data_IF_651181945478
#
_entry.id   IF_651181945478
#
_cell.length_a   1.000
_cell.length_b   1.000
_cell.length_c   1.000
_cell.angle_alpha   90.00
_cell.angle_beta   90.00
_cell.angle_gamma   90.00
#
_symmetry.space_group_name_H-M   'P 1'
#
loop_
_entity.id
_entity.type
_entity.pdbx_description
1 polymer ?
#
# COMPACT_ATOMS: atom_id res chain seq x y z
N UNK A 1 8.27 2.63 -2.18
CA UNK A 1 7.84 1.39 -2.73
C UNK A 1 8.58 1.39 -3.73
N UNK A 2 9.17 -0.01 -4.41
CA UNK A 2 10.02 -0.57 -5.33
C UNK A 2 9.20 -0.88 -6.50
N UNK A 3 8.92 0.21 -7.35
CA UNK A 3 7.26 0.21 -8.23
C UNK A 3 7.16 -0.92 -9.21
N UNK A 4 8.27 -0.94 -10.05
CA UNK A 4 8.49 -1.77 -10.87
C UNK A 4 8.43 -3.45 -10.20
N UNK A 5 9.40 -4.17 -8.98
CA UNK A 5 9.21 -4.61 -8.49
C UNK A 5 7.41 -5.56 -7.67
N UNK A 6 7.00 -4.27 -7.44
CA UNK A 6 5.42 -4.56 -6.99
C UNK A 6 6.25 -5.28 -5.30
N UNK A 7 7.01 -4.52 -4.32
CA UNK A 7 6.89 -4.31 -3.42
C UNK A 7 6.93 -3.17 -2.70
N UNK A 8 6.24 -3.43 -1.65
CA UNK A 8 6.08 -2.47 -0.53
C UNK A 8 6.98 -2.68 0.91
N UNK A 9 7.60 -1.77 1.40
CA UNK A 9 9.01 -2.36 2.16
C UNK A 9 7.84 -1.38 3.57
N UNK A 10 7.76 -2.04 4.32
CA UNK A 10 7.54 -1.45 5.98
C UNK A 10 8.98 -1.23 6.72
N UNK A 11 9.30 -0.32 7.06
CA UNK A 11 10.98 -0.39 7.68
C UNK A 11 10.34 0.50 9.15
N UNK A 12 11.10 -0.35 9.92
CA UNK A 12 11.43 0.10 11.22
C UNK A 12 12.41 1.09 11.54
N UNK A 13 12.33 2.07 12.00
CA UNK A 13 13.24 3.18 11.71
C UNK A 13 13.72 3.74 13.34
N UNK A 14 13.67 1.96 14.41
CA UNK A 14 13.62 2.30 16.00
C UNK A 14 15.37 2.57 16.12
N UNK A 15 16.07 1.57 15.06
CA UNK A 15 17.16 1.24 15.50
C UNK A 15 17.95 1.75 13.57
N UNK A 16 18.89 2.77 13.58
CA UNK A 16 19.25 2.97 11.81
C UNK A 16 20.38 2.26 11.65
N UNK A 17 20.99 1.78 12.94
CA UNK A 17 21.97 0.97 12.60
C UNK A 17 22.16 -0.47 12.59
N UNK A 18 20.91 -0.89 13.02
CA UNK A 18 20.02 -2.26 12.31
C UNK A 18 18.89 -2.55 12.24
N UNK A 19 18.50 -1.65 10.90
CA UNK A 19 17.40 -1.76 10.07
C UNK A 19 16.78 -3.20 10.02
N UNK A 20 15.57 -3.02 10.91
CA UNK A 20 14.24 -3.83 10.25
C UNK A 20 13.20 -3.85 9.13
N UNK A 21 13.28 -4.47 8.01
CA UNK A 21 12.71 -4.19 6.90
C UNK A 21 11.78 -5.53 6.78
N UNK A 22 10.55 -5.34 6.88
CA UNK A 22 9.04 -6.41 6.01
C UNK A 22 9.08 -5.74 4.69
N UNK A 23 9.43 -6.76 3.93
CA UNK A 23 9.40 -6.89 2.27
C UNK A 23 7.80 -7.04 2.25
N UNK A 24 7.28 -6.42 1.76
CA UNK A 24 5.44 -7.39 1.10
C UNK A 24 5.22 -7.26 -0.20
N UNK A 25 5.29 -8.91 -0.77
CA UNK A 25 4.23 -8.47 -2.51
C UNK A 25 3.15 -7.66 -2.33
N UNK A 26 3.01 -7.14 -3.69
CA UNK A 26 2.07 -6.82 -4.13
C UNK A 26 1.26 -6.86 -5.28
N UNK A 27 1.32 -5.72 -6.22
CA UNK A 27 1.53 -6.08 -7.70
C UNK A 27 2.48 -5.01 -8.27
N UNK A 28 2.75 -5.12 -9.43
CA UNK A 28 3.79 -4.03 -10.11
C UNK A 28 3.08 -2.85 -10.56
N UNK A 29 3.89 -1.98 -10.60
CA UNK A 29 3.45 -0.29 -10.93
C UNK A 29 2.68 0.48 -9.86
N UNK A 30 3.77 -0.08 -8.92
CA UNK A 30 2.72 0.79 -7.26
C UNK A 30 2.96 2.08 -7.87
N UNK A 31 2.15 3.26 -7.39
CA UNK A 31 1.95 4.51 -7.89
C UNK A 31 2.01 5.24 -6.43
N UNK A 32 0.34 5.35 -6.24
CA UNK A 32 0.12 6.59 -5.22
C UNK A 32 -0.68 5.75 -4.22
N UNK A 33 -1.46 6.33 -2.88
CA UNK A 33 -1.99 5.47 -2.01
C UNK A 33 -2.14 6.60 -0.75
N UNK A 34 -2.67 6.23 -0.28
CA UNK A 34 -2.93 6.71 1.57
C UNK A 34 -3.83 5.96 2.52
N UNK A 35 -3.71 6.57 3.81
CA UNK A 35 -4.12 5.64 5.06
C UNK A 35 -5.58 5.63 4.99
N UNK A 36 -6.63 4.28 4.96
CA UNK A 36 -7.65 4.55 5.74
C UNK A 36 -8.01 5.52 7.02
N UNK A 37 -9.27 5.56 7.53
CA UNK A 37 -9.41 6.78 8.01
C UNK A 37 -8.79 5.73 9.52
N UNK A 38 -8.74 4.96 10.04
CA UNK A 38 -8.02 4.02 11.38
C UNK A 38 -6.61 4.61 11.06
N UNK A 39 -6.19 4.55 10.04
CA UNK A 39 -4.47 4.88 9.96
C UNK A 39 -3.92 3.18 10.58
N UNK A 40 -4.84 2.24 10.14
CA UNK A 40 -4.12 0.93 10.24
C UNK A 40 -3.82 0.63 8.76
N UNK A 41 -4.54 0.56 7.96
CA UNK A 41 -4.54 0.19 6.27
C UNK A 41 -4.00 1.36 5.31
N UNK A 42 -3.09 0.80 4.62
CA UNK A 42 -2.56 2.32 3.70
C UNK A 42 -3.01 0.78 2.33
N UNK A 43 -3.34 1.65 1.68
CA UNK A 43 -4.24 1.45 0.17
C UNK A 43 -3.59 1.91 -0.53
N UNK A 44 -2.80 1.04 -1.62
CA UNK A 44 -2.09 2.18 -3.10
C UNK A 44 -2.16 1.28 -3.76
N UNK A 45 -2.56 2.21 -5.24
CA UNK A 45 -2.78 1.76 -6.53
C UNK A 45 -1.71 1.15 -7.17
N UNK A 46 -1.68 -0.19 -7.91
CA UNK A 46 -0.98 -0.83 -8.77
C UNK A 46 -1.80 -0.18 -9.94
N UNK A 47 -1.20 1.01 -10.48
CA UNK A 47 -1.97 1.81 -11.89
C UNK A 47 -2.02 1.08 -12.94
N UNK A 48 -0.77 0.44 -13.59
CA UNK A 48 -0.76 0.01 -14.46
C UNK A 48 -0.85 -1.66 -14.76
N UNK A 49 -1.61 -2.06 -13.19
CA UNK A 49 -2.06 -3.56 -12.56
C UNK A 49 -3.50 -3.39 -13.02
N UNK A 50 -3.61 -2.30 -12.57
CA UNK A 50 -5.36 -1.86 -12.76
C UNK A 50 -6.14 -2.38 -10.61
N UNK A 51 -5.40 -2.14 -10.09
CA UNK A 51 -5.60 -2.76 -8.46
C UNK A 51 -5.06 -1.94 -7.65
N UNK A 52 -6.05 -1.62 -6.83
CA UNK A 52 -5.41 -1.53 -5.13
C UNK A 52 -5.02 -2.77 -4.24
N UNK A 53 -3.14 -2.36 -4.08
CA UNK A 53 -3.05 -2.83 -2.90
C UNK A 53 -3.03 -2.63 -1.57
N UNK A 54 -3.78 -3.63 -0.49
CA UNK A 54 -4.49 -2.92 0.89
C UNK A 54 -2.98 -3.97 1.81
N UNK A 55 -2.84 -2.87 2.51
CA UNK A 55 -1.68 -3.37 3.79
C UNK A 55 -2.24 -3.71 5.24
N UNK A 56 -1.84 -4.23 6.09
CA UNK A 56 -2.65 -4.25 7.82
C UNK A 56 -1.23 -3.70 8.13
N UNK A 57 -0.99 -2.49 8.38
CA UNK A 57 0.42 -2.08 9.24
C UNK A 57 0.60 -2.59 10.67
N UNK A 58 -0.51 -3.04 11.39
CA UNK A 58 -0.25 -3.44 12.59
C UNK A 58 0.27 -5.12 12.55
N UNK A 59 -0.03 -5.47 11.68
CA UNK A 59 0.71 -6.96 11.67
C UNK A 59 1.78 -7.07 10.42
N UNK A 60 1.71 -6.30 9.55
CA UNK A 60 3.33 -6.27 8.58
C UNK A 60 2.94 -7.42 7.43
N UNK A 61 1.19 -7.18 7.08
CA UNK A 61 0.83 -8.10 5.82
C UNK A 61 0.10 -7.56 4.92
N UNK A 62 0.39 -7.91 3.75
CA UNK A 62 -0.81 -7.89 2.48
C UNK A 62 -2.39 -8.55 2.92
N UNK A 63 -3.13 -7.53 2.92
CA UNK A 63 -4.74 -7.48 3.82
C UNK A 63 -5.56 -8.04 2.23
N UNK A 64 -5.30 -7.15 1.59
CA UNK A 64 -6.26 -7.71 0.06
C UNK A 64 -5.29 -7.24 -1.39
N UNK A 65 -5.67 -7.87 -2.06
CA UNK A 65 -5.25 -6.99 -3.75
C UNK A 65 -7.18 -6.74 -4.50
N UNK A 66 -7.46 -5.66 -4.60
CA UNK A 66 -8.55 -5.41 -5.17
C UNK A 66 -8.86 -4.69 -6.69
N UNK A 67 -9.40 -5.71 -7.64
CA UNK A 67 -9.67 -5.35 -9.00
C UNK A 67 -9.95 -3.80 -8.96
N UNK A 68 -9.79 -3.30 -9.77
CA UNK A 68 -10.35 -1.78 -10.30
C UNK A 68 -10.26 -1.03 -11.68
N UNK A 69 -10.96 -0.53 -11.81
CA UNK A 69 -10.94 0.15 -13.49
C UNK A 69 -9.49 0.57 -14.19
N UNK A 70 -9.62 1.33 -15.19
CA UNK A 70 -8.21 1.35 -15.32
C UNK A 70 -8.12 2.49 -15.18
N UNK A 71 -6.03 2.22 -14.76
CA UNK A 71 -5.04 3.37 -14.60
C UNK A 71 -5.56 4.29 -13.01
N UNK A 72 -6.11 3.37 -12.21
CA UNK A 72 -6.60 4.30 -10.64
C UNK A 72 -5.44 5.09 -9.93
N UNK A 73 -5.56 6.61 -10.10
CA UNK A 73 -4.80 7.49 -9.30
C UNK A 73 -5.16 8.23 -8.17
N UNK A 74 -5.67 7.52 -6.98
CA UNK A 74 -6.36 8.28 -6.22
C UNK A 74 -5.41 9.27 -5.03
N UNK A 75 -4.53 9.90 -5.48
CA UNK A 75 -3.56 10.49 -4.74
C UNK A 75 -3.27 9.58 -3.36
N UNK A 76 -4.28 10.26 -2.18
CA UNK A 76 -4.03 10.08 -0.95
C UNK A 76 -5.65 9.02 -0.66
N UNK A 77 -6.10 9.30 -1.77
CA UNK A 77 -7.61 8.95 -1.60
C UNK A 77 -8.75 9.94 -0.96
N UNK A 78 -9.68 9.37 -0.65
CA UNK A 78 -10.83 9.80 -0.16
C UNK A 78 -11.57 9.36 1.00
N UNK A 79 -11.87 9.48 2.43
CA UNK A 79 -12.17 8.55 3.22
C UNK A 79 -13.47 9.38 3.95
N UNK A 80 -14.83 8.38 3.87
CA UNK A 80 -15.73 9.11 4.02
C UNK A 80 -16.98 7.58 4.32
N UNK A 81 -17.45 8.63 5.82
CA UNK A 81 -18.81 7.22 5.98
C UNK A 81 -19.84 7.44 4.83
N UNK A 82 -20.11 6.06 3.87
CA UNK A 82 -21.30 6.40 3.15
C UNK A 82 -22.35 6.22 4.24
N UNK A 83 -23.71 7.03 3.74
CA UNK A 83 -25.10 6.73 4.17
C UNK A 83 -25.48 5.68 3.68
#
# INVERSE_FOLDING_TARGET
NAKETGKILMVNYQDIDNLAVTEIGAAKFLHDGGWDASKRYFLVAANQSNKIAVVDAKVGRLAALIDVDKIPHPGRGANFVHP
#
